data_IF_186812319898
#
_entry.id   IF_186812319898
#
_cell.length_a   1.000
_cell.length_b   1.000
_cell.length_c   1.000
_cell.angle_alpha   90.00
_cell.angle_beta   90.00
_cell.angle_gamma   90.00
#
_symmetry.space_group_name_H-M   'P 1'
#
loop_
_entity.id
_entity.type
_entity.pdbx_description
1 polymer ?
#
# COMPACT_ATOMS: atom_id res chain seq x y z
N UNK A 1 4.95 26.23 -3.07
CA UNK A 1 5.37 24.63 -3.61
C UNK A 1 4.18 23.54 -2.99
N UNK A 2 3.63 22.79 -4.02
CA UNK A 2 2.27 21.97 -3.59
C UNK A 2 2.72 21.21 -2.42
N UNK A 3 1.56 20.46 -1.49
CA UNK A 3 1.95 19.55 -0.50
C UNK A 3 2.12 18.01 -0.95
N UNK A 4 3.11 17.59 -1.09
CA UNK A 4 2.67 15.99 -0.94
C UNK A 4 1.95 15.44 -0.58
N UNK A 5 1.27 13.90 -1.13
CA UNK A 5 0.35 13.16 -0.63
C UNK A 5 0.93 12.08 0.03
N UNK A 6 0.83 11.26 1.19
CA UNK A 6 1.36 10.69 2.08
C UNK A 6 0.17 9.24 2.09
N UNK A 7 0.49 8.44 1.84
CA UNK A 7 -0.40 7.32 1.83
C UNK A 7 0.20 6.10 2.95
N UNK A 8 -0.39 5.82 3.80
CA UNK A 8 -0.19 4.68 5.17
C UNK A 8 -1.35 3.41 5.00
N UNK A 9 -0.39 2.39 4.37
CA UNK A 9 -1.18 1.18 3.94
C UNK A 9 -0.61 0.08 4.28
N UNK A 10 -1.53 -1.02 4.41
CA UNK A 10 -0.78 -2.35 5.27
C UNK A 10 -0.55 -3.33 4.15
N UNK A 11 -1.39 -2.88 2.80
CA UNK A 11 -1.08 -3.34 1.49
C UNK A 11 -0.97 -2.67 0.21
N UNK A 12 0.29 -2.96 -0.40
CA UNK A 12 0.50 -2.15 -1.42
C UNK A 12 0.97 -3.13 -2.37
N UNK A 13 0.90 -2.80 -3.71
CA UNK A 13 1.32 -3.64 -5.24
C UNK A 13 3.37 -3.99 -4.58
N UNK A 14 4.41 -4.89 -4.92
CA UNK A 14 3.25 -6.68 -4.73
C UNK A 14 2.62 -6.83 -4.33
N UNK A 15 1.86 -6.69 -3.39
CA UNK A 15 0.86 -7.22 -2.35
C UNK A 15 -0.07 -7.84 -3.13
N UNK A 16 -0.39 -9.37 -2.88
CA UNK A 16 -1.64 -10.11 -3.40
C UNK A 16 -3.17 -9.87 -2.28
N UNK A 17 -3.04 -8.74 -1.62
CA UNK A 17 -4.38 -8.88 -0.92
C UNK A 17 -4.94 -7.94 -1.26
N UNK A 18 -6.05 -8.03 -1.25
CA UNK A 18 -7.48 -7.10 -2.25
C UNK A 18 -7.44 -5.76 -2.04
N UNK A 19 -7.27 -5.37 -0.61
CA UNK A 19 -7.10 -4.36 -0.33
C UNK A 19 -5.91 -3.06 -1.24
N UNK A 20 -4.61 -3.91 -1.40
CA UNK A 20 -3.52 -3.41 -2.41
C UNK A 20 -3.98 -3.37 -3.68
N UNK A 21 -5.00 -3.68 -4.27
CA UNK A 21 -5.30 -3.39 -5.86
C UNK A 21 -5.62 -2.12 -5.67
N UNK A 22 -6.87 -2.06 -4.46
CA UNK A 22 -7.32 -0.53 -4.55
C UNK A 22 -6.39 0.69 -4.19
N UNK A 23 -5.80 0.34 -3.43
CA UNK A 23 -4.67 1.44 -2.63
C UNK A 23 -3.71 1.63 -4.28
N UNK A 24 -3.05 0.87 -4.48
CA UNK A 24 -2.41 1.04 -5.66
C UNK A 24 -3.33 1.84 -7.01
N UNK A 25 -4.36 1.35 -7.73
CA UNK A 25 -5.25 2.03 -8.35
C UNK A 25 -5.28 3.31 -7.90
N UNK A 26 -5.48 3.82 -6.74
CA UNK A 26 -5.56 5.23 -6.37
C UNK A 26 -4.16 5.97 -6.43
N UNK A 27 -3.30 5.28 -5.59
CA UNK A 27 -1.89 5.95 -5.87
C UNK A 27 -2.02 6.32 -7.66
N UNK A 28 -2.05 5.37 -8.39
CA UNK A 28 -1.69 5.45 -9.56
C UNK A 28 -2.15 6.59 -10.36
N UNK A 29 -3.63 6.89 -9.79
CA UNK A 29 -4.06 8.35 -10.44
C UNK A 29 -3.79 9.29 -9.91
N UNK A 30 -3.22 9.28 -8.45
CA UNK A 30 -2.86 10.45 -7.93
C UNK A 30 -1.16 11.07 -8.99
N UNK A 31 -0.66 10.03 -8.91
CA UNK A 31 0.40 10.11 -9.82
C UNK A 31 0.52 10.61 -11.23
N UNK A 32 -0.42 10.13 -11.83
CA UNK A 32 -0.67 10.22 -13.16
C UNK A 32 -1.69 12.16 -13.28
N UNK A 33 -2.42 12.46 -11.77
CA UNK A 33 -2.53 13.86 -12.04
C UNK A 33 -1.47 14.69 -11.72
N UNK A 34 -0.28 14.15 -11.73
CA UNK A 34 0.90 15.14 -11.12
C UNK A 34 1.32 15.14 -9.90
N UNK A 35 0.17 14.47 -8.99
CA UNK A 35 1.00 14.61 -7.34
C UNK A 35 2.14 13.92 -7.29
N UNK A 36 2.57 14.76 -6.41
CA UNK A 36 3.79 13.54 -5.66
C UNK A 36 3.18 12.51 -4.48
N UNK A 37 3.49 11.82 -4.43
CA UNK A 37 2.94 10.66 -3.38
C UNK A 37 4.17 9.61 -3.13
N UNK A 38 4.44 9.52 -1.11
CA UNK A 38 5.01 8.53 -0.80
C UNK A 38 4.02 8.07 0.33
N UNK A 39 4.47 6.40 -0.45
CA UNK A 39 3.88 5.65 0.04
C UNK A 39 4.72 4.99 1.37
N UNK A 40 3.89 4.87 2.18
CA UNK A 40 4.45 3.93 3.40
C UNK A 40 3.51 2.59 3.21
N UNK A 41 4.26 1.56 3.31
CA UNK A 41 3.47 -0.04 3.75
C UNK A 41 4.26 -0.67 4.42
N UNK A 42 3.78 -2.05 4.50
CA UNK A 42 4.17 -2.88 5.28
C UNK A 42 4.77 -3.95 4.71
N UNK A 43 5.02 -3.98 3.53
CA UNK A 43 6.09 -4.90 2.50
C UNK A 43 7.56 -4.67 2.68
N UNK A 44 8.55 -5.56 3.18
CA UNK A 44 7.58 -6.90 3.31
C UNK A 44 7.57 -7.95 4.30
N UNK A 45 7.75 -6.88 5.42
CA UNK A 45 7.19 -7.09 6.33
C UNK A 45 6.20 -8.51 6.65
N UNK A 46 4.88 -8.01 6.00
CA UNK A 46 3.83 -9.34 5.71
C UNK A 46 4.37 -10.79 4.79
N UNK A 47 5.79 -10.37 4.44
CA UNK A 47 6.45 -12.12 3.93
C UNK A 47 6.47 -13.08 4.69
N UNK A 48 6.85 -13.19 6.00
CA UNK A 48 7.12 -13.96 7.07
C UNK A 48 5.99 -13.88 8.11
N UNK A 49 4.79 -13.00 7.60
CA UNK A 49 3.57 -13.28 8.89
C UNK A 49 3.15 -14.11 8.58
N UNK A 50 2.56 -15.16 10.04
CA UNK A 50 1.95 -16.15 9.78
C UNK A 50 0.80 -15.97 10.88
N UNK A 51 -0.43 -16.96 10.43
CA UNK A 51 -1.49 -16.79 11.36
C UNK A 51 -0.87 -17.56 12.83
N UNK A 52 -1.00 -17.08 14.02
CA UNK A 52 -0.67 -17.71 14.89
C UNK A 52 -1.07 -19.61 14.93
N UNK A 53 -0.82 -20.36 15.66
CA UNK A 53 -1.44 -21.60 15.64
C UNK A 53 -3.22 -21.85 16.66
N UNK A 54 -3.79 -22.17 16.02
CA UNK A 54 -4.73 -22.58 16.63
C UNK A 54 -6.41 -21.19 15.86
N UNK A 55 -5.59 -20.04 15.55
CA UNK A 55 -6.53 -18.92 14.59
C UNK A 55 -6.62 -19.43 13.01
N UNK A 56 -7.86 -19.18 12.27
CA UNK A 56 -8.13 -19.71 10.87
C UNK A 56 -8.99 -18.30 10.44
#
# INVERSE_FOLDING_TARGET
MKRPIIVLCPHFAPDTAPTGDVITRIVDEFVRAGERVHVVTALPWYRNHAIEDGWS
#
